data_IF_139921036102
#
_entry.id   IF_139921036102
#
_cell.length_a   1.000
_cell.length_b   1.000
_cell.length_c   1.000
_cell.angle_alpha   90.00
_cell.angle_beta   90.00
_cell.angle_gamma   90.00
#
_symmetry.space_group_name_H-M   'P 1'
#
loop_
_entity.id
_entity.type
_entity.pdbx_description
1 polymer ?
#
# COMPACT_ATOMS: atom_id res chain seq x y z
N UNK A 1 53.86 35.10 28.28
CA UNK A 1 52.38 36.11 27.85
C UNK A 1 51.84 35.34 26.07
N UNK A 2 50.72 35.34 27.16
CA UNK A 2 49.45 34.52 26.27
C UNK A 2 48.38 35.06 25.59
N UNK A 3 48.24 34.59 23.99
CA UNK A 3 46.73 35.11 23.72
C UNK A 3 46.15 33.99 23.29
N UNK A 4 45.33 33.91 24.29
CA UNK A 4 44.02 33.07 24.54
C UNK A 4 42.69 33.95 24.38
N UNK A 5 41.50 33.28 23.92
CA UNK A 5 40.44 34.09 23.50
C UNK A 5 40.54 35.00 22.19
N UNK A 6 39.92 34.79 21.08
CA UNK A 6 38.38 35.27 20.62
C UNK A 6 38.33 34.19 19.24
N UNK A 7 37.34 33.46 20.09
CA UNK A 7 35.69 32.93 19.02
C UNK A 7 35.13 31.84 19.93
N UNK A 8 34.16 32.39 20.82
CA UNK A 8 32.35 31.66 20.00
C UNK A 8 31.82 32.75 20.73
N UNK A 9 31.44 33.12 19.85
CA UNK A 9 29.98 34.46 19.98
C UNK A 9 28.91 34.01 18.53
N UNK A 10 28.43 32.95 18.16
CA UNK A 10 27.95 32.66 17.05
C UNK A 10 26.74 31.47 16.79
N UNK A 11 26.32 31.32 18.45
CA UNK A 11 24.98 30.29 18.56
C UNK A 11 23.91 30.81 19.54
N UNK A 12 23.25 32.02 18.94
CA UNK A 12 22.15 32.19 19.90
C UNK A 12 21.53 33.46 18.45
N UNK A 13 20.61 33.08 17.77
CA UNK A 13 19.49 32.83 17.68
C UNK A 13 18.20 31.74 16.89
N UNK A 14 18.10 30.30 17.63
CA UNK A 14 17.04 29.63 16.68
C UNK A 14 15.68 29.33 17.74
N UNK A 15 15.06 30.37 17.66
CA UNK A 15 13.98 30.22 18.16
C UNK A 15 13.23 29.64 16.97
N UNK A 16 12.34 28.31 17.85
CA UNK A 16 10.97 27.81 17.08
C UNK A 16 10.31 28.46 17.10
N UNK A 17 9.69 29.20 16.16
CA UNK A 17 8.17 29.44 16.13
C UNK A 17 7.08 28.34 16.04
N UNK A 18 6.93 28.05 16.85
CA UNK A 18 5.98 27.22 16.95
C UNK A 18 4.20 27.79 16.61
N UNK A 19 4.28 27.62 16.09
CA UNK A 19 2.61 27.72 15.17
C UNK A 19 1.73 27.12 16.23
N UNK A 20 0.88 27.74 17.00
CA UNK A 20 0.05 27.13 17.88
C UNK A 20 -1.42 27.29 17.30
N UNK A 21 -1.77 26.37 16.90
CA UNK A 21 -3.02 25.91 16.45
C UNK A 21 -4.14 25.48 17.18
N UNK A 22 -5.20 26.91 17.65
CA UNK A 22 -6.16 26.60 18.27
C UNK A 22 -7.27 26.20 17.73
N UNK A 23 -8.29 25.02 18.34
CA UNK A 23 -9.61 24.36 17.83
C UNK A 23 -10.40 24.76 18.74
N UNK A 24 -11.65 25.78 18.49
CA UNK A 24 -12.71 26.31 18.79
C UNK A 24 -13.90 25.78 18.40
N UNK A 25 -14.48 25.33 19.47
CA UNK A 25 -16.12 25.39 18.99
C UNK A 25 -17.14 26.74 19.48
N UNK A 26 -18.25 26.75 18.42
CA UNK A 26 -18.73 27.61 18.70
C UNK A 26 -19.74 27.17 19.59
N UNK A 27 -21.08 28.45 19.70
CA UNK A 27 -22.38 28.00 20.25
C UNK A 27 -23.02 27.00 19.10
N UNK A 28 -22.91 27.33 17.81
CA UNK A 28 -23.43 26.90 17.14
C UNK A 28 -23.05 25.37 17.00
N UNK A 29 -22.04 24.82 17.30
CA UNK A 29 -21.20 23.37 17.39
C UNK A 29 -20.59 23.62 16.37
N UNK A 30 -19.60 24.56 15.71
CA UNK A 30 -19.07 24.74 13.86
C UNK A 30 -17.90 24.94 14.95
N UNK A 31 -16.97 24.24 14.28
CA UNK A 31 -15.12 23.80 14.82
C UNK A 31 -14.76 24.68 13.76
N UNK A 32 -13.66 25.43 14.59
CA UNK A 32 -12.84 26.93 13.91
C UNK A 32 -11.80 26.51 14.05
N UNK A 33 -10.91 26.80 13.35
CA UNK A 33 -9.04 26.79 13.63
C UNK A 33 -8.61 28.27 13.77
N UNK A 34 -8.07 28.71 15.17
CA UNK A 34 -8.06 29.94 14.90
C UNK A 34 -6.42 30.34 15.65
N UNK A 35 -5.13 30.67 15.14
CA UNK A 35 -3.93 30.89 15.40
C UNK A 35 -3.69 31.58 17.06
N UNK A 36 -5.02 32.08 17.48
CA UNK A 36 -5.47 33.05 18.41
C UNK A 36 -6.04 31.77 19.37
N UNK A 37 -6.02 32.05 20.92
CA UNK A 37 -7.09 31.40 22.07
C UNK A 37 -8.47 31.57 21.73
N UNK A 38 -9.13 30.70 21.78
CA UNK A 38 -10.43 31.01 21.58
C UNK A 38 -11.20 31.98 22.36
N UNK A 39 -11.87 32.73 21.66
CA UNK A 39 -12.80 33.73 22.14
C UNK A 39 -14.08 33.69 23.33
N UNK A 40 -14.41 34.59 24.19
CA UNK A 40 -15.59 34.72 25.12
C UNK A 40 -16.64 33.70 23.97
N UNK A 41 -16.94 33.03 24.70
CA UNK A 41 -18.21 32.38 24.27
C UNK A 41 -18.16 30.92 23.01
N UNK A 42 -16.79 30.82 22.81
CA UNK A 42 -16.29 29.88 22.02
C UNK A 42 -15.62 28.74 23.21
N UNK A 43 -15.43 27.57 23.05
CA UNK A 43 -14.53 26.66 23.71
C UNK A 43 -13.38 26.01 23.40
N UNK A 44 -12.85 25.88 23.91
CA UNK A 44 -11.18 25.11 23.40
C UNK A 44 -11.52 23.83 23.49
N UNK A 45 -11.28 22.76 22.34
CA UNK A 45 -11.48 21.69 22.17
C UNK A 45 -10.27 21.48 22.27
N UNK A 46 -9.24 20.91 23.47
CA UNK A 46 -7.94 20.45 23.14
C UNK A 46 -7.78 19.11 21.83
N UNK A 47 -6.88 19.27 21.19
CA UNK A 47 -6.60 18.88 20.93
C UNK A 47 -5.39 17.98 20.86
N UNK A 48 -6.19 16.70 21.81
CA UNK A 48 -5.51 15.60 21.84
C UNK A 48 -6.43 15.05 20.56
N UNK A 49 -5.24 14.28 19.92
CA UNK A 49 -5.45 13.08 18.83
C UNK A 49 -5.85 11.83 20.04
N UNK A 50 -7.38 12.13 20.57
CA UNK A 50 -8.40 11.50 21.43
C UNK A 50 -8.85 11.04 20.06
N UNK A 51 -8.08 9.39 20.12
CA UNK A 51 -9.50 8.71 19.35
C UNK A 51 -10.32 8.33 20.30
N UNK A 52 -11.67 9.16 20.26
CA UNK A 52 -12.89 9.29 20.64
C UNK A 52 -13.05 7.50 20.87
N UNK A 53 -13.46 7.46 22.21
CA UNK A 53 -13.72 5.66 22.53
C UNK A 53 -15.33 6.62 22.99
N UNK A 54 -16.35 5.60 22.99
CA UNK A 54 -16.91 4.80 24.02
C UNK A 54 -17.83 3.21 23.71
N UNK A 55 -16.87 2.69 24.76
CA UNK A 55 -17.63 1.33 25.10
C UNK A 55 -16.87 0.35 25.41
N UNK A 56 -15.35 0.02 26.49
CA UNK A 56 -15.33 -1.38 26.98
C UNK A 56 -14.53 -0.57 28.48
N UNK A 57 -15.41 -0.59 29.13
CA UNK A 57 -14.75 -0.61 30.79
C UNK A 57 -14.41 -2.06 31.07
N UNK A 58 -13.45 -1.80 30.68
CA UNK A 58 -12.55 -3.47 30.29
C UNK A 58 -11.55 -3.29 31.91
N UNK A 59 -12.24 -3.98 32.74
CA UNK A 59 -12.23 -4.77 34.51
C UNK A 59 -10.09 -4.62 34.75
N UNK A 60 -9.33 -4.52 33.97
CA UNK A 60 -8.23 -5.13 34.26
C UNK A 60 -6.79 -3.71 34.71
N UNK A 61 -7.50 -2.69 34.74
CA UNK A 61 -6.83 -1.31 35.34
C UNK A 61 -5.73 -0.77 34.19
N UNK A 62 -5.52 -1.86 33.19
CA UNK A 62 -4.37 -1.14 31.78
C UNK A 62 -4.80 -0.01 31.64
N UNK A 63 -3.48 0.83 31.46
CA UNK A 63 -3.97 2.12 30.78
C UNK A 63 -4.40 1.89 28.74
N UNK A 64 -5.26 2.67 29.08
CA UNK A 64 -6.47 2.61 27.30
C UNK A 64 -4.52 2.51 26.52
N UNK A 65 -3.68 2.89 26.28
CA UNK A 65 -3.07 2.81 25.20
C UNK A 65 -2.46 1.27 25.22
N UNK A 66 -2.04 1.15 26.37
CA UNK A 66 -1.32 -0.83 26.54
C UNK A 66 -2.76 -1.62 25.81
N UNK A 67 -3.93 -1.04 25.89
CA UNK A 67 -5.26 -2.04 25.74
C UNK A 67 -5.01 -2.19 24.11
N UNK A 68 -5.15 -1.14 23.84
CA UNK A 68 -4.76 -0.97 22.09
C UNK A 68 -3.89 -1.15 21.13
N UNK A 69 -2.63 -1.73 22.05
CA UNK A 69 -1.44 -2.42 21.59
C UNK A 69 -1.40 -3.85 22.22
N UNK A 70 -2.49 -4.14 23.07
CA UNK A 70 -2.32 -5.66 22.92
C UNK A 70 -3.35 -6.07 22.01
N UNK A 71 -4.87 -5.36 21.71
CA UNK A 71 -5.29 -5.24 20.52
C UNK A 71 -4.91 -5.50 18.91
N UNK A 72 -3.78 -4.78 18.83
CA UNK A 72 -2.97 -3.98 17.61
C UNK A 72 -1.86 -6.01 17.63
N UNK A 73 -2.10 -6.24 18.34
CA UNK A 73 -0.74 -7.45 18.57
C UNK A 73 -1.50 -8.70 18.47
N UNK A 74 -2.58 -8.68 18.94
CA UNK A 74 -3.45 -9.72 18.87
C UNK A 74 -4.14 -9.95 17.57
N UNK A 75 -4.58 -8.96 17.10
CA UNK A 75 -4.85 -8.87 15.56
C UNK A 75 -4.38 -9.26 14.63
N UNK A 76 -2.85 -8.53 14.73
CA UNK A 76 -2.04 -9.36 13.81
C UNK A 76 -2.02 -10.84 14.01
N UNK A 77 -1.42 -11.50 15.19
CA UNK A 77 -1.35 -13.02 15.20
C UNK A 77 -2.63 -13.25 14.59
N UNK A 78 -3.70 -12.49 14.92
CA UNK A 78 -5.11 -13.70 13.77
C UNK A 78 -4.67 -13.31 12.67
N UNK A 79 -4.29 -12.10 11.82
CA UNK A 79 -4.06 -12.10 10.46
C UNK A 79 -2.75 -12.71 10.28
N UNK A 80 -1.95 -13.44 10.78
CA UNK A 80 -0.97 -13.95 10.46
C UNK A 80 0.23 -13.58 10.07
N UNK A 81 0.04 -11.79 10.68
CA UNK A 81 1.00 -10.81 9.91
C UNK A 81 2.06 -10.86 11.25
N UNK A 82 2.59 -12.63 11.59
CA UNK A 82 3.79 -12.42 12.52
C UNK A 82 5.20 -11.43 12.60
N UNK A 83 5.47 -10.44 11.20
CA UNK A 83 6.27 -9.59 11.21
C UNK A 83 5.61 -8.24 11.69
N UNK A 84 4.52 -8.13 11.46
CA UNK A 84 3.61 -6.61 12.32
C UNK A 84 3.42 -7.17 13.61
N UNK A 85 3.34 -7.99 13.70
CA UNK A 85 3.40 -8.75 15.52
C UNK A 85 4.31 -8.58 16.68
N UNK A 86 5.67 -9.00 15.74
CA UNK A 86 6.68 -8.50 16.42
C UNK A 86 7.01 -7.21 16.81
N UNK A 87 7.05 -6.45 15.95
CA UNK A 87 7.36 -5.22 15.85
C UNK A 87 6.48 -4.29 16.57
N UNK A 88 5.10 -4.80 16.90
CA UNK A 88 3.93 -4.28 18.26
C UNK A 88 4.24 -4.87 19.30
N UNK A 89 4.88 -6.02 19.90
CA UNK A 89 5.18 -7.11 20.78
C UNK A 89 6.42 -6.18 21.80
N UNK A 90 5.93 -5.08 22.57
CA UNK A 90 6.80 -4.31 23.23
C UNK A 90 7.04 -4.89 24.84
N UNK A 91 5.74 -5.46 25.58
CA UNK A 91 5.56 -6.09 26.76
C UNK A 91 6.03 -7.72 26.39
N UNK A 92 6.74 -8.06 27.58
CA UNK A 92 7.20 -9.59 27.65
C UNK A 92 5.65 -10.25 27.49
N UNK A 93 4.93 -10.45 28.07
CA UNK A 93 3.39 -10.93 27.43
C UNK A 93 3.29 -10.99 26.06
N UNK A 94 3.52 -9.68 25.32
CA UNK A 94 3.19 -9.60 23.59
C UNK A 94 4.00 -10.58 22.90
N UNK A 95 5.47 -10.72 23.57
CA UNK A 95 6.30 -11.88 23.12
C UNK A 95 6.03 -13.19 23.33
N UNK A 96 5.50 -13.26 24.45
CA UNK A 96 4.97 -14.76 24.21
C UNK A 96 3.70 -15.05 23.18
N UNK A 97 2.91 -14.16 23.40
CA UNK A 97 1.88 -14.64 22.06
C UNK A 97 2.44 -14.84 21.07
N UNK A 98 3.13 -13.98 20.90
CA UNK A 98 4.00 -13.76 19.28
C UNK A 98 4.64 -14.89 19.06
N UNK A 99 5.47 -15.46 20.09
CA UNK A 99 6.25 -17.06 19.93
C UNK A 99 5.64 -17.87 20.24
N UNK A 100 3.92 -17.83 20.63
CA UNK A 100 3.13 -19.04 20.69
C UNK A 100 2.20 -19.18 19.27
N UNK A 101 2.37 -18.25 18.64
CA UNK A 101 1.96 -18.25 17.19
C UNK A 101 2.74 -18.76 16.58
N UNK A 102 4.22 -18.09 16.54
CA UNK A 102 4.86 -18.85 15.61
C UNK A 102 5.38 -19.95 15.65
N UNK A 103 5.28 -20.58 16.86
CA UNK A 103 5.04 -22.10 17.03
C UNK A 103 4.54 -22.62 16.40
N UNK A 104 2.93 -22.08 16.58
CA UNK A 104 1.90 -22.86 15.87
C UNK A 104 1.85 -22.93 14.79
N UNK A 105 2.10 -21.79 14.13
CA UNK A 105 2.45 -21.51 12.48
C UNK A 105 3.37 -22.43 11.77
N UNK A 106 4.49 -22.43 13.08
CA UNK A 106 5.86 -23.98 12.30
C UNK A 106 5.24 -25.11 12.48
N UNK A 107 4.52 -25.69 13.40
CA UNK A 107 3.64 -26.70 13.59
C UNK A 107 2.37 -27.03 12.73
N UNK A 108 1.93 -25.87 11.78
CA UNK A 108 1.09 -26.63 10.94
C UNK A 108 1.45 -26.92 9.26
N UNK A 109 1.96 -28.42 9.36
CA UNK A 109 2.30 -29.33 8.43
C UNK A 109 1.41 -29.04 6.94
N UNK A 110 1.17 -28.09 6.34
CA UNK A 110 0.32 -28.00 5.37
C UNK A 110 0.48 -26.95 4.08
N UNK A 111 1.41 -25.63 4.93
CA UNK A 111 0.93 -24.27 4.22
C UNK A 111 2.45 -24.09 3.75
N UNK A 112 3.38 -25.39 2.85
CA UNK A 112 4.84 -25.07 2.40
C UNK A 112 4.40 -24.06 1.78
N UNK A 113 5.27 -23.43 1.59
CA UNK A 113 6.02 -22.03 -0.11
C UNK A 113 5.39 -22.49 -0.79
N UNK A 114 5.26 -23.40 -1.53
CA UNK A 114 4.63 -23.74 -2.79
C UNK A 114 2.99 -24.16 -2.56
N UNK A 115 2.89 -24.10 -1.53
CA UNK A 115 1.16 -24.19 -1.22
C UNK A 115 0.46 -22.60 -1.68
N UNK A 116 1.14 -21.72 -0.54
CA UNK A 116 1.05 -20.32 -0.34
C UNK A 116 0.80 -19.52 -1.88
N UNK A 117 1.85 -20.13 -2.77
CA UNK A 117 2.35 -19.49 -3.99
C UNK A 117 1.65 -20.14 -4.83
N UNK A 118 0.74 -21.37 -4.84
CA UNK A 118 -0.38 -21.64 -5.43
C UNK A 118 -1.95 -21.13 -5.20
N UNK A 119 -2.11 -20.48 -3.62
CA UNK A 119 -2.69 -19.92 -3.77
C UNK A 119 -2.86 -18.33 -3.78
N UNK A 120 -1.89 -17.83 -3.72
CA UNK A 120 -1.51 -16.55 -4.31
C UNK A 120 -1.63 -16.34 -5.70
N UNK A 121 -0.90 -17.09 -7.04
CA UNK A 121 -1.39 -17.54 -8.20
C UNK A 121 -2.41 -17.47 -8.79
N UNK A 122 -3.44 -18.33 -7.80
CA UNK A 122 -5.09 -18.31 -8.14
C UNK A 122 -5.82 -17.15 -7.46
N UNK A 123 -5.19 -16.32 -6.36
CA UNK A 123 -5.73 -15.42 -6.32
C UNK A 123 -6.24 -14.45 -7.35
N UNK A 124 -7.67 -13.51 -6.55
CA UNK A 124 -8.23 -12.40 -7.51
C UNK A 124 -7.14 -11.18 -7.46
N UNK A 125 -6.55 -11.00 -6.44
CA UNK A 125 -5.35 -9.76 -6.88
C UNK A 125 -4.57 -10.14 -7.84
N UNK A 126 -3.85 -11.15 -7.76
CA UNK A 126 -2.71 -11.89 -8.76
C UNK A 126 -3.45 -11.77 -10.44
N UNK A 127 -4.95 -12.31 -10.12
CA UNK A 127 -6.18 -11.73 -11.59
C UNK A 127 -5.80 -10.53 -12.00
N UNK A 128 -6.10 -9.80 -11.36
CA UNK A 128 -6.28 -8.19 -11.57
C UNK A 128 -4.80 -7.11 -11.74
N UNK A 129 -3.77 -7.79 -11.08
CA UNK A 129 -2.35 -7.42 -11.64
C UNK A 129 -1.73 -7.81 -12.91
N UNK A 130 -2.49 -9.28 -13.31
CA UNK A 130 -2.26 -10.00 -14.69
C UNK A 130 -2.71 -9.02 -15.44
N UNK A 131 -4.22 -8.84 -15.41
CA UNK A 131 -4.91 -7.73 -16.52
C UNK A 131 -4.26 -6.44 -16.84
N UNK A 132 -3.71 -5.77 -15.52
CA UNK A 132 -3.18 -4.57 -15.66
C UNK A 132 -2.11 -4.45 -16.41
N UNK A 133 -0.90 -5.33 -16.07
CA UNK A 133 0.20 -5.29 -17.01
C UNK A 133 -0.17 -5.71 -18.77
N UNK A 134 -0.75 -6.73 -18.70
CA UNK A 134 -1.75 -6.96 -20.24
C UNK A 134 -2.06 -5.85 -20.83
N UNK A 135 -2.89 -5.11 -20.21
CA UNK A 135 -3.49 -3.65 -20.46
C UNK A 135 -2.74 -2.71 -20.94
N UNK A 136 -1.49 -1.99 -20.12
CA UNK A 136 -0.50 -1.12 -19.72
C UNK A 136 0.37 -1.96 -21.52
N UNK A 137 1.07 -3.29 -21.60
CA UNK A 137 1.79 -3.86 -22.09
C UNK A 137 0.98 -3.54 -24.05
N UNK A 138 -0.40 -3.52 -23.54
CA UNK A 138 -0.78 -3.78 -25.46
C UNK A 138 -1.19 -1.84 -25.51
N UNK A 139 -0.76 -1.07 -25.06
CA UNK A 139 -1.43 0.10 -25.22
C UNK A 139 0.04 0.73 -26.18
N UNK A 140 -0.49 1.78 -27.27
CA UNK A 140 0.38 1.99 -28.25
C UNK A 140 1.46 2.73 -27.91
N UNK A 141 1.26 3.29 -26.76
CA UNK A 141 2.81 3.94 -26.20
C UNK A 141 3.04 3.72 -24.87
N UNK A 142 3.16 2.26 -24.31
CA UNK A 142 3.88 2.18 -23.12
C UNK A 142 5.03 2.92 -22.76
N UNK A 143 4.72 3.79 -21.88
CA UNK A 143 5.91 4.08 -21.46
C UNK A 143 6.53 2.64 -20.36
N UNK A 144 8.14 2.48 -20.84
CA UNK A 144 9.03 1.47 -19.83
C UNK A 144 9.10 1.47 -18.11
N UNK A 145 8.76 2.69 -17.60
CA UNK A 145 9.18 2.65 -16.42
C UNK A 145 7.41 2.08 -15.35
N UNK A 146 6.25 2.52 -16.45
CA UNK A 146 5.31 2.41 -16.31
C UNK A 146 5.17 0.39 -16.08
N UNK A 147 5.63 -0.08 -16.91
CA UNK A 147 5.72 -1.77 -17.74
C UNK A 147 6.31 -2.23 -16.30
N UNK A 148 7.51 -1.62 -16.10
CA UNK A 148 8.44 -2.33 -15.20
C UNK A 148 7.76 -2.54 -13.69
N UNK A 149 6.67 -1.15 -13.07
CA UNK A 149 6.23 -0.76 -12.30
C UNK A 149 4.96 -1.87 -12.11
N UNK A 150 4.43 -2.49 -13.06
CA UNK A 150 3.27 -2.90 -13.19
C UNK A 150 3.66 -4.46 -13.25
N UNK A 151 4.71 -4.50 -14.21
CA UNK A 151 5.81 -6.02 -13.66
C UNK A 151 5.98 -6.47 -12.70
N UNK A 152 6.68 -5.69 -11.53
CA UNK A 152 7.05 -5.76 -9.89
C UNK A 152 5.48 -5.93 -9.44
N UNK A 153 4.43 -5.01 -9.77
CA UNK A 153 3.11 -5.36 -9.39
C UNK A 153 2.61 -6.71 -9.16
N UNK A 154 2.95 -7.83 -10.46
CA UNK A 154 2.28 -8.41 -10.57
C UNK A 154 2.98 -9.86 -10.25
N UNK A 155 4.44 -9.59 -10.31
CA UNK A 155 5.09 -10.61 -9.82
C UNK A 155 4.99 -10.73 -7.79
N UNK A 156 4.55 -9.42 -7.48
CA UNK A 156 4.54 -9.72 -5.68
C UNK A 156 3.21 -10.13 -5.52
N UNK A 157 2.07 -9.77 -6.35
CA UNK A 157 0.59 -10.30 -6.14
C UNK A 157 0.49 -11.75 -6.36
N UNK A 158 1.70 -12.41 -7.45
CA UNK A 158 1.27 -13.29 -7.80
C UNK A 158 1.60 -14.88 -6.84
N UNK A 159 3.17 -13.46 -5.98
CA UNK A 159 3.77 -14.71 -5.28
C UNK A 159 4.97 -15.12 -6.23
N UNK A 160 5.48 -14.89 -7.40
CA UNK A 160 6.22 -15.26 -7.91
C UNK A 160 7.70 -14.51 -8.13
N UNK A 161 8.63 -15.23 -7.98
CA UNK A 161 9.75 -14.41 -7.66
C UNK A 161 10.42 -13.54 -9.19
N UNK A 162 10.54 -12.14 -9.06
CA UNK A 162 10.47 -11.52 -10.24
C UNK A 162 12.18 -12.30 -10.96
N UNK A 163 12.14 -12.49 -11.86
CA UNK A 163 13.22 -13.14 -12.68
C UNK A 163 14.35 -11.54 -12.82
N UNK A 164 15.40 -12.05 -12.13
CA UNK A 164 16.86 -11.16 -11.97
C UNK A 164 17.40 -11.12 -13.24
N UNK A 165 16.30 -9.94 -14.39
CA UNK A 165 17.20 -9.90 -15.45
C UNK A 165 18.22 -9.20 -15.29
N UNK A 166 19.74 -9.99 -15.24
CA UNK A 166 21.02 -9.21 -15.21
C UNK A 166 20.63 -8.40 -16.95
N UNK A 167 20.78 -7.48 -16.16
CA UNK A 167 20.77 -6.39 -17.79
C UNK A 167 21.94 -6.85 -18.41
N UNK A 168 21.95 -7.58 -19.05
CA UNK A 168 22.92 -8.05 -20.05
C UNK A 168 22.58 -6.59 -20.91
N UNK A 169 23.69 -5.66 -20.94
CA UNK A 169 24.03 -4.52 -21.51
C UNK A 169 24.47 -5.06 -22.58
N UNK A 170 23.48 -4.73 -23.83
CA UNK A 170 23.73 -4.97 -25.24
C UNK A 170 24.73 -4.58 -25.50
N UNK A 171 25.71 -6.00 -25.73
CA UNK A 171 27.12 -5.70 -26.29
C UNK A 171 26.58 -5.04 -27.31
N UNK A 172 26.79 -3.70 -27.48
CA UNK A 172 27.02 -2.81 -28.86
C UNK A 172 28.13 -3.19 -29.66
N UNK A 173 27.17 -4.42 -30.49
CA UNK A 173 28.20 -4.53 -31.83
C UNK A 173 28.15 -3.61 -32.35
N UNK A 174 28.85 -2.93 -32.83
CA UNK A 174 29.26 -1.57 -33.39
C UNK A 174 29.17 -2.78 -34.64
N UNK A 175 28.54 -3.42 -35.09
CA UNK A 175 28.50 -3.85 -36.74
C UNK A 175 28.74 -2.96 -37.44
N UNK A 176 30.22 -2.79 -37.86
CA UNK A 176 30.56 -2.10 -38.82
C UNK A 176 30.09 -2.57 -39.95
N UNK A 177 29.54 -1.32 -41.16
CA UNK A 177 29.03 -1.62 -42.25
C UNK A 177 28.52 -2.32 -43.19
N UNK A 178 27.54 -2.61 -43.12
CA UNK A 178 26.98 -3.33 -44.12
C UNK A 178 26.36 -1.94 -45.02
N UNK A 179 26.56 -1.99 -46.49
CA UNK A 179 25.63 -0.96 -47.43
C UNK A 179 24.25 -1.26 -46.92
N UNK A 180 23.05 -0.81 -46.86
CA UNK A 180 21.94 -0.53 -47.36
C UNK A 180 22.02 -0.46 -48.96
N UNK A 181 21.15 -1.83 -49.12
CA UNK A 181 20.79 -1.52 -50.59
C UNK A 181 19.14 -1.62 -50.86
N UNK A 182 19.18 -0.01 -51.25
CA UNK A 182 17.46 0.10 -51.52
C UNK A 182 17.17 -1.01 -52.31
N UNK A 183 16.15 -1.44 -51.75
CA UNK A 183 15.13 -1.98 -52.20
C UNK A 183 13.61 -1.39 -52.63
N UNK A 184 14.11 -0.91 -53.88
CA UNK A 184 12.68 -0.34 -54.47
C UNK A 184 11.77 -1.56 -54.86
N UNK A 185 10.61 -1.45 -54.95
CA UNK A 185 9.32 -1.91 -55.02
C UNK A 185 8.94 -3.37 -55.21
N UNK A 186 7.78 -3.50 -54.06
CA UNK A 186 6.89 -5.03 -54.62
C UNK A 186 5.76 -4.51 -54.56
N UNK A 187 5.25 -3.29 -55.33
CA UNK A 187 3.49 -3.15 -55.57
C UNK A 187 3.19 -4.33 -55.74
N UNK A 188 2.84 -5.46 -55.54
CA UNK A 188 1.62 -6.62 -55.82
C UNK A 188 1.48 -7.47 -54.52
N UNK A 189 0.88 -7.53 -53.35
CA UNK A 189 0.11 -7.86 -52.88
C UNK A 189 -1.40 -8.48 -52.66
N UNK A 190 -1.89 -9.50 -53.76
CA UNK A 190 -3.43 -9.79 -54.01
C UNK A 190 -4.25 -10.01 -52.56
N UNK A 191 -5.06 -9.27 -53.31
CA UNK A 191 -6.18 -9.09 -51.07
C UNK A 191 -6.76 -10.73 -51.28
N UNK A 192 -5.85 -10.87 -49.59
CA UNK A 192 -6.29 -12.09 -49.31
C UNK A 192 -8.30 -11.92 -48.36
N UNK A 193 -9.20 -12.43 -49.29
CA UNK A 193 -10.10 -12.65 -48.66
C UNK A 193 -10.57 -12.93 -47.49
N UNK A 194 -10.85 -12.29 -46.43
CA UNK A 194 -11.32 -12.57 -45.00
C UNK A 194 -12.78 -13.15 -45.04
N UNK A 195 -13.06 -14.50 -44.74
CA UNK A 195 -14.46 -15.30 -44.18
C UNK A 195 -15.01 -14.45 -43.25
N UNK A 196 -16.02 -13.72 -43.79
CA UNK A 196 -17.19 -13.20 -42.68
C UNK A 196 -17.16 -13.81 -41.11
N UNK A 197 -16.59 -13.23 -40.46
CA UNK A 197 -16.85 -13.79 -38.70
C UNK A 197 -18.36 -13.65 -38.49
N UNK A 198 -18.97 -14.72 -38.31
CA UNK A 198 -20.53 -14.19 -37.51
C UNK A 198 -20.41 -13.31 -36.66
N UNK A 199 -21.42 -12.18 -36.02
CA UNK A 199 -21.69 -11.65 -34.81
C UNK A 199 -22.17 -12.68 -33.52
N UNK A 200 -21.58 -13.39 -32.35
CA UNK A 200 -21.53 -13.62 -31.49
C UNK A 200 -22.25 -13.09 -30.69
N UNK A 201 -23.71 -13.08 -30.29
CA UNK A 201 -24.78 -13.26 -29.17
C UNK A 201 -24.32 -11.94 -27.73
N UNK A 202 -25.08 -10.84 -28.05
CA UNK A 202 -25.14 -10.43 -26.58
C UNK A 202 -26.38 -11.56 -25.75
N UNK A 203 -26.62 -11.60 -24.96
CA UNK A 203 -25.72 -10.84 -23.53
C UNK A 203 -26.13 -10.93 -22.12
N UNK A 204 -25.54 -12.01 -21.37
CA UNK A 204 -26.46 -12.16 -19.73
C UNK A 204 -26.24 -11.22 -19.12
N UNK A 205 -27.05 -10.34 -18.69
CA UNK A 205 -27.21 -9.39 -17.75
C UNK A 205 -27.01 -10.16 -16.58
N UNK A 206 -26.17 -9.87 -15.22
CA UNK A 206 -26.81 -10.27 -13.91
C UNK A 206 -27.96 -9.96 -13.50
N UNK A 207 -29.22 -10.41 -12.83
CA UNK A 207 -29.87 -10.10 -12.30
C UNK A 207 -29.46 -9.44 -11.15
N UNK A 208 -30.02 -8.15 -10.42
CA UNK A 208 -29.70 -7.38 -8.93
C UNK A 208 -30.83 -8.31 -8.60
N UNK A 209 -30.48 -8.56 -7.63
CA UNK A 209 -31.31 -9.32 -6.43
C UNK A 209 -31.79 -8.05 -5.13
N UNK A 210 -32.59 -7.54 -5.26
CA UNK A 210 -33.04 -6.87 -4.48
C UNK A 210 -33.38 -7.42 -2.78
N UNK A 211 -32.29 -6.20 -2.18
CA UNK A 211 -32.19 -7.15 -0.76
C UNK A 211 -33.06 -6.24 0.11
N UNK A 212 -33.99 -6.43 0.59
CA UNK A 212 -35.32 -5.66 1.19
C UNK A 212 -34.87 -5.35 2.71
N UNK A 213 -34.41 -4.60 2.92
CA UNK A 213 -34.43 -3.89 4.48
C UNK A 213 -36.17 -4.86 5.41
N UNK A 214 -35.45 -5.36 6.69
CA UNK A 214 -36.87 -5.30 7.53
C UNK A 214 -36.58 -4.02 8.39
N UNK A 215 -37.35 -3.07 8.74
CA UNK A 215 -37.87 -2.50 9.49
C UNK A 215 -37.40 -2.25 11.13
N UNK A 216 -37.53 -1.27 11.47
CA UNK A 216 -36.97 -0.64 13.04
C UNK A 216 -38.22 -0.21 13.29
N UNK A 217 -38.24 -1.03 14.90
CA UNK A 217 -38.91 -0.69 15.94
C UNK A 217 -38.48 0.36 16.25
#
# INVERSE_FOLDING_TARGET
MSPVLLLPLLVIFSTTAHAQVFKCRNANHQVVYSDTPCGTGSVQIITDIMVNDPHTANADGKPPVMQQLDAAVKSAIAANDLTRAKALATTPEHKEWVAAAVKENAQLPGKSEAQLKMEKSSSAECKKAKRNLEAEANASFSNPDVLSARKSLMYTACGVVEPVILDQQPQSTILYGYPYRYRYNDYYRPHQHHPHRKPGHSGDKPKTSKFSDPARK
#
